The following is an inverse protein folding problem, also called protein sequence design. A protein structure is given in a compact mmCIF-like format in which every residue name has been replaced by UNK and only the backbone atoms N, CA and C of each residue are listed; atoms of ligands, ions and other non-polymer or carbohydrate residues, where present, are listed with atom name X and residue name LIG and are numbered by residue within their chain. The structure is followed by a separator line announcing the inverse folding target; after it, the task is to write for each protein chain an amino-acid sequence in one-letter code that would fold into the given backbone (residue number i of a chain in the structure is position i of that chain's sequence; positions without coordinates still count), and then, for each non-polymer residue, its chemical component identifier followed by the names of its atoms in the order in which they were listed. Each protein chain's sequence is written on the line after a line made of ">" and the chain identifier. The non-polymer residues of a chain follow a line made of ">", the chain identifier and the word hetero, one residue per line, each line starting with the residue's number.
data_IF_601383053405
#
_entry.id   IF_601383053405
#
_cell.length_a   1.000
_cell.length_b   1.000
_cell.length_c   1.000
_cell.angle_alpha   90.00
_cell.angle_beta   90.00
_cell.angle_gamma   90.00
#
_symmetry.space_group_name_H-M   'P 1'
#
loop_
_entity.id
_entity.type
_entity.pdbx_description
1 polymer ?
#
# COMPACT_ATOMS: atom_id res chain seq x y z
N UNK A 1 -22.05 59.16 7.54
CA UNK A 1 -20.77 58.06 7.43
C UNK A 1 -21.58 57.39 6.14
N UNK A 2 -20.59 56.95 5.14
CA UNK A 2 -20.74 56.16 3.96
C UNK A 2 -21.28 55.57 3.59
N UNK A 3 -22.17 55.13 2.67
CA UNK A 3 -22.59 53.53 1.44
C UNK A 3 -21.94 52.89 1.75
N UNK A 4 -20.50 52.98 2.06
CA UNK A 4 -19.83 51.72 0.78
C UNK A 4 -19.09 51.21 1.78
N UNK A 5 -18.87 50.84 2.94
CA UNK A 5 -17.99 50.12 4.10
C UNK A 5 -18.43 48.65 4.58
N UNK A 6 -19.57 48.62 4.47
CA UNK A 6 -20.09 47.50 4.99
C UNK A 6 -20.60 46.46 4.34
N UNK A 7 -19.76 46.16 3.04
CA UNK A 7 -19.78 45.00 2.37
C UNK A 7 -18.08 44.37 2.51
N UNK A 8 -17.97 44.50 3.72
CA UNK A 8 -16.42 43.71 4.15
C UNK A 8 -16.77 42.35 3.96
N UNK A 9 -16.58 41.62 2.67
CA UNK A 9 -16.65 40.31 2.49
C UNK A 9 -16.61 39.37 3.60
N UNK A 10 -17.46 39.01 4.47
CA UNK A 10 -17.73 37.58 4.88
C UNK A 10 -17.33 36.34 4.11
N UNK A 11 -15.72 36.22 4.47
CA UNK A 11 -15.26 34.96 3.76
C UNK A 11 -16.45 33.96 4.46
N UNK A 12 -17.02 33.25 4.28
CA UNK A 12 -17.81 31.81 4.83
C UNK A 12 -16.08 30.88 4.53
N UNK A 13 -16.24 30.39 5.77
CA UNK A 13 -15.19 29.33 5.60
C UNK A 13 -15.75 28.06 4.61
N UNK A 14 -15.63 27.77 3.91
CA UNK A 14 -16.38 27.25 2.88
C UNK A 14 -15.70 25.64 3.49
N UNK A 15 -16.88 24.88 4.21
CA UNK A 15 -16.84 23.44 5.18
C UNK A 15 -16.63 22.72 4.34
N UNK A 16 -15.08 22.48 3.85
CA UNK A 16 -14.59 21.30 3.42
C UNK A 16 -14.64 20.68 4.62
N UNK A 17 -15.66 19.71 4.85
CA UNK A 17 -15.49 18.65 5.47
C UNK A 17 -15.02 17.09 4.79
N UNK A 18 -13.97 17.99 4.48
CA UNK A 18 -12.85 16.73 4.20
C UNK A 18 -12.38 16.15 6.04
N UNK A 19 -13.37 15.40 6.42
CA UNK A 19 -12.91 14.58 7.16
C UNK A 19 -12.10 13.40 6.69
N UNK A 20 -10.86 14.31 6.43
CA UNK A 20 -9.73 12.88 5.99
C UNK A 20 -9.41 12.79 7.65
N UNK A 21 -10.25 12.12 8.30
CA UNK A 21 -9.85 10.98 9.14
C UNK A 21 -9.08 9.87 8.15
N UNK A 22 -7.48 9.82 8.27
CA UNK A 22 -6.93 9.01 7.56
C UNK A 22 -7.03 7.95 8.33
N UNK A 23 -7.69 6.98 8.10
CA UNK A 23 -8.43 5.88 8.93
C UNK A 23 -7.72 4.80 8.36
N UNK A 24 -6.61 4.34 8.90
CA UNK A 24 -5.53 3.40 8.72
C UNK A 24 -6.49 1.95 8.88
N UNK A 25 -6.44 1.28 7.60
CA UNK A 25 -7.36 0.06 7.46
C UNK A 25 -5.91 -0.71 8.19
N UNK A 26 -6.73 -1.15 9.49
CA UNK A 26 -5.89 -2.81 10.42
C UNK A 26 -6.11 -4.08 9.30
N UNK A 27 -5.24 -3.95 8.08
CA UNK A 27 -4.58 -5.45 7.78
C UNK A 27 -4.60 -6.37 8.82
N UNK A 28 -5.48 -7.70 8.62
CA UNK A 28 -5.35 -8.64 9.14
C UNK A 28 -4.68 -9.95 8.67
N UNK A 29 -4.32 -11.06 8.53
CA UNK A 29 -3.16 -12.43 7.99
C UNK A 29 -4.76 -12.14 6.99
N UNK A 30 -6.05 -12.91 7.50
CA UNK A 30 -6.57 -13.33 6.44
C UNK A 30 -7.24 -12.23 5.31
N UNK A 31 -7.04 -11.73 5.58
CA UNK A 31 -7.36 -10.04 5.04
C UNK A 31 -6.05 -10.26 3.61
N UNK A 32 -4.75 -10.09 3.88
CA UNK A 32 -3.53 -10.11 3.39
C UNK A 32 -3.62 -11.38 2.17
N UNK A 33 -4.32 -12.85 3.12
CA UNK A 33 -4.52 -13.80 1.95
C UNK A 33 -5.27 -13.52 0.30
N UNK A 34 -6.46 -13.28 1.10
CA UNK A 34 -7.56 -13.08 -0.07
C UNK A 34 -7.23 -11.77 -0.79
N UNK A 35 -6.55 -10.48 -0.39
CA UNK A 35 -5.99 -9.53 -1.33
C UNK A 35 -4.92 -10.36 -2.00
N UNK A 36 -4.22 -10.75 -1.72
CA UNK A 36 -2.88 -11.54 -2.38
C UNK A 36 -3.33 -12.23 -4.04
N UNK A 37 -4.54 -13.10 -3.29
CA UNK A 37 -5.22 -14.49 -3.95
C UNK A 37 -5.83 -13.61 -5.00
N UNK A 38 -6.47 -12.40 -4.90
CA UNK A 38 -7.02 -11.53 -5.69
C UNK A 38 -6.07 -10.38 -6.90
N UNK A 39 -4.57 -10.27 -6.16
CA UNK A 39 -3.88 -9.34 -6.75
C UNK A 39 -3.09 -10.66 -7.67
N UNK A 40 -3.23 -11.78 -7.68
CA UNK A 40 -2.39 -12.38 -8.83
C UNK A 40 -3.39 -12.93 -9.96
N UNK A 41 -4.90 -12.87 -9.77
CA UNK A 41 -5.94 -13.11 -10.59
C UNK A 41 -5.85 -11.69 -11.17
N UNK A 42 -6.07 -10.20 -11.36
CA UNK A 42 -6.22 -9.09 -11.46
C UNK A 42 -4.79 -8.66 -12.28
N UNK A 43 -3.70 -8.90 -11.88
CA UNK A 43 -2.18 -8.94 -12.36
C UNK A 43 -2.13 -9.14 -13.27
N UNK A 44 -2.42 -10.39 -13.94
CA UNK A 44 -2.54 -11.00 -15.38
C UNK A 44 -3.63 -10.58 -16.09
N UNK A 45 -4.40 -9.45 -16.04
CA UNK A 45 -5.50 -8.88 -16.84
C UNK A 45 -5.06 -7.19 -16.94
N UNK A 46 -4.17 -6.59 -16.11
CA UNK A 46 -3.90 -5.39 -16.02
C UNK A 46 -2.85 -5.31 -17.66
N UNK A 47 -3.42 -4.08 -18.26
CA UNK A 47 -3.18 -3.92 -19.68
C UNK A 47 -4.17 -4.64 -20.79
N UNK A 48 -4.97 -4.95 -20.13
CA UNK A 48 -6.15 -5.41 -21.36
C UNK A 48 -7.44 -4.13 -21.33
N UNK A 49 -7.94 -4.24 -22.10
CA UNK A 49 -9.09 -3.30 -22.05
C UNK A 49 -9.82 -3.17 -20.94
N UNK A 50 -10.21 -4.31 -20.09
CA UNK A 50 -10.75 -4.44 -19.02
C UNK A 50 -10.17 -3.74 -17.51
N UNK A 51 -8.74 -3.99 -17.35
CA UNK A 51 -8.18 -3.38 -16.47
C UNK A 51 -7.00 -2.79 -17.23
N UNK A 52 -6.99 -1.14 -17.69
CA UNK A 52 -6.05 -0.42 -18.57
C UNK A 52 -5.13 -0.33 -17.39
N UNK A 53 -5.07 -0.20 -15.99
CA UNK A 53 -3.85 0.25 -15.03
C UNK A 53 -3.83 -0.07 -13.99
N UNK A 54 -2.56 -0.21 -13.02
CA UNK A 54 -2.53 -0.52 -12.01
C UNK A 54 -3.47 -0.24 -10.48
N UNK A 55 -3.67 1.60 -10.96
CA UNK A 55 -4.90 2.11 -10.38
C UNK A 55 -6.22 1.23 -10.41
N UNK A 56 -6.79 1.25 -11.63
CA UNK A 56 -7.77 0.47 -11.62
C UNK A 56 -7.66 -1.36 -11.62
N UNK A 57 -6.89 -1.87 -11.24
CA UNK A 57 -6.90 -3.16 -10.57
C UNK A 57 -6.78 -3.04 -9.14
N UNK A 58 -6.48 -1.72 -8.54
CA UNK A 58 -6.47 -1.76 -7.01
C UNK A 58 -8.18 -1.42 -7.05
N UNK A 59 -9.02 -0.29 -7.88
CA UNK A 59 -10.29 -0.28 -7.52
C UNK A 59 -11.04 -1.81 -7.86
N UNK A 60 -10.68 -2.28 -8.55
CA UNK A 60 -11.47 -3.77 -8.78
C UNK A 60 -11.13 -4.52 -7.69
N UNK A 61 -9.80 -4.78 -7.24
CA UNK A 61 -10.19 -5.19 -6.07
C UNK A 61 -10.55 -5.33 -4.41
N UNK A 62 -10.34 -3.96 -3.99
CA UNK A 62 -11.05 -2.77 -2.98
C UNK A 62 -12.57 -3.13 -3.10
N UNK A 63 -13.51 -3.43 -4.50
CA UNK A 63 -14.84 -3.85 -4.26
C UNK A 63 -14.56 -5.59 -4.32
N UNK A 64 -13.67 -6.39 -4.83
CA UNK A 64 -13.79 -7.48 -4.29
C UNK A 64 -13.63 -7.80 -2.98
N UNK A 65 -12.91 -7.63 -2.31
CA UNK A 65 -12.56 -7.74 -1.14
C UNK A 65 -13.81 -7.35 -0.17
N UNK A 66 -14.56 -6.29 -0.42
CA UNK A 66 -15.49 -5.68 0.06
C UNK A 66 -16.47 -6.62 -0.07
N UNK A 67 -16.97 -7.55 -0.84
CA UNK A 67 -17.73 -8.15 -1.23
C UNK A 67 -17.39 -9.71 -0.41
N UNK A 68 -16.56 -10.01 -0.85
CA UNK A 68 -15.96 -11.25 0.51
C UNK A 68 -15.49 -11.18 1.71
N UNK A 69 -14.99 -10.10 1.95
CA UNK A 69 -14.90 -9.96 3.68
C UNK A 69 -15.98 -9.37 4.39
N UNK A 70 -16.64 -8.46 3.77
CA UNK A 70 -18.06 -7.42 4.09
C UNK A 70 -17.35 -6.15 4.51
N UNK A 71 -15.86 -5.63 4.75
CA UNK A 71 -14.80 -4.92 4.64
C UNK A 71 -14.65 -3.85 3.84
N UNK A 72 -15.02 -2.60 4.56
CA UNK A 72 -14.73 -1.22 3.24
C UNK A 72 -13.17 -0.45 3.18
N UNK A 73 -12.45 -1.39 2.22
CA UNK A 73 -11.01 -1.07 1.84
C UNK A 73 -10.78 0.16 1.09
N UNK A 74 -10.06 1.04 0.79
CA UNK A 74 -9.72 1.88 -0.30
C UNK A 74 -9.00 1.18 -0.91
N UNK A 75 -9.16 1.67 -2.64
CA UNK A 75 -8.13 1.26 -3.46
C UNK A 75 -7.33 1.65 -2.75
N UNK A 76 -6.37 3.05 -2.34
CA UNK A 76 -5.05 3.59 -1.77
C UNK A 76 -4.88 2.57 -0.75
N UNK A 77 -5.22 2.06 0.49
CA UNK A 77 -5.27 1.08 1.15
C UNK A 77 -4.52 -0.18 0.36
N UNK A 78 -5.64 -0.93 -0.30
CA UNK A 78 -5.07 -1.63 -1.18
C UNK A 78 -3.37 -1.42 -1.87
N UNK A 79 -3.11 -0.40 -2.34
CA UNK A 79 -1.77 -0.08 -3.19
C UNK A 79 -0.71 0.32 -1.84
N UNK A 80 -1.23 0.55 -0.34
CA UNK A 80 -0.02 0.96 0.33
C UNK A 80 0.30 -0.32 0.68
N UNK A 81 -0.69 -1.14 1.07
CA UNK A 81 -0.91 -2.76 1.65
C UNK A 81 0.55 -3.33 0.51
N UNK A 82 0.38 -3.64 -0.68
CA UNK A 82 1.44 -3.82 -1.53
C UNK A 82 2.45 -3.36 -1.60
N UNK A 83 2.94 -1.94 -1.34
CA UNK A 83 4.47 -1.44 -1.28
C UNK A 83 5.18 -2.03 0.47
N UNK A 84 3.86 -2.27 1.56
CA UNK A 84 4.06 -2.52 2.83
C UNK A 84 4.83 -4.04 2.80
N UNK A 85 4.33 -4.53 1.91
CA UNK A 85 4.32 -6.24 1.55
C UNK A 85 5.54 -6.42 1.04
N UNK A 86 5.57 -5.92 0.00
CA UNK A 86 7.07 -5.47 -0.81
C UNK A 86 8.33 -5.10 -0.05
N UNK A 87 8.07 -4.36 0.76
CA UNK A 87 9.03 -3.62 1.80
C UNK A 87 9.75 -4.86 2.51
N UNK A 88 8.64 -5.59 3.44
CA UNK A 88 8.84 -6.48 4.68
C UNK A 88 9.27 -7.71 3.70
N UNK A 89 8.94 -7.93 2.63
CA UNK A 89 10.21 -8.94 1.61
C UNK A 89 10.84 -9.19 1.38
N UNK A 90 11.44 -7.38 1.09
CA UNK A 90 12.77 -7.04 0.92
C UNK A 90 13.62 -7.13 2.00
N UNK A 91 13.11 -6.55 3.08
CA UNK A 91 13.99 -6.60 4.61
C UNK A 91 13.83 -8.45 4.58
N UNK A 92 13.19 -9.29 4.69
CA UNK A 92 13.45 -10.62 4.83
C UNK A 92 14.68 -11.31 3.89
N UNK A 93 14.37 -10.94 2.71
CA UNK A 93 15.44 -11.37 1.99
C UNK A 93 16.79 -11.35 2.21
N UNK A 94 16.80 -9.63 2.21
CA UNK A 94 18.47 -9.17 3.15
C UNK A 94 19.08 -9.51 4.37
N UNK A 95 18.09 -10.67 5.46
CA UNK A 95 18.09 -10.33 6.75
C UNK A 95 18.08 -12.36 6.60
N UNK A 96 18.29 -13.13 5.30
CA UNK A 96 18.03 -14.52 5.46
C UNK A 96 19.50 -14.82 5.42
N UNK A 97 20.28 -14.40 5.13
CA UNK A 97 22.19 -14.44 5.06
C UNK A 97 22.47 -14.31 6.41
N UNK A 98 22.37 -13.61 6.62
CA UNK A 98 22.44 -12.87 8.66
C UNK A 98 22.27 -14.33 9.60
N UNK A 99 22.99 -14.21 10.24
CA UNK A 99 23.29 -15.19 11.69
C UNK A 99 23.13 -14.84 12.56
N UNK A 100 21.97 -15.58 13.25
CA UNK A 100 22.01 -15.38 14.90
C UNK A 100 20.22 -15.00 15.28
N UNK A 101 20.10 -14.54 16.61
CA UNK A 101 18.43 -14.67 16.69
C UNK A 101 17.84 -13.13 16.08
N UNK A 102 18.37 -12.81 14.88
CA UNK A 102 17.81 -11.60 13.75
C UNK A 102 16.97 -12.39 12.96
N UNK A 103 17.41 -13.39 12.67
CA UNK A 103 16.20 -14.01 11.65
C UNK A 103 14.78 -13.99 11.58
N UNK A 104 14.32 -13.15 11.11
CA UNK A 104 12.42 -13.11 11.47
C UNK A 104 12.18 -13.77 10.07
N UNK A 105 11.11 -14.58 11.05
CA UNK A 105 10.20 -15.53 10.08
C UNK A 105 9.17 -14.72 9.66
N UNK A 106 8.52 -15.08 7.91
CA UNK A 106 7.69 -14.10 7.34
C UNK A 106 6.78 -15.01 6.83
N UNK A 107 5.97 -15.13 7.30
CA UNK A 107 4.40 -15.94 7.28
C UNK A 107 4.10 -15.98 5.64
N UNK A 108 4.14 -14.60 5.32
CA UNK A 108 3.64 -15.10 3.87
C UNK A 108 4.80 -15.27 3.01
N UNK A 109 5.98 -15.40 3.18
CA UNK A 109 7.08 -16.21 2.05
C UNK A 109 6.69 -16.70 0.70
N UNK A 110 6.03 -17.76 1.16
CA UNK A 110 5.92 -18.53 0.04
C UNK A 110 5.05 -17.72 -1.47
N UNK A 111 3.92 -17.01 -0.56
CA UNK A 111 3.22 -15.79 -1.79
C UNK A 111 4.22 -14.97 -2.07
N UNK A 112 4.35 -14.44 -1.16
CA UNK A 112 5.22 -13.31 -1.46
C UNK A 112 6.27 -13.71 -2.91
N UNK A 113 6.96 -14.76 -2.13
CA UNK A 113 7.96 -15.28 -3.52
C UNK A 113 7.40 -15.24 -4.99
N UNK A 114 5.96 -15.88 -5.10
CA UNK A 114 5.94 -15.77 -6.68
C UNK A 114 6.01 -14.61 -7.06
N UNK A 115 6.09 -13.71 -6.41
CA UNK A 115 5.33 -12.27 -6.84
C UNK A 115 6.85 -11.54 -7.14
N UNK A 116 7.65 -11.96 -6.13
CA UNK A 116 9.16 -10.81 -6.37
C UNK A 116 10.00 -11.78 -6.64
N UNK A 117 10.29 -12.66 -6.91
CA UNK A 117 11.46 -13.64 -7.47
C UNK A 117 11.84 -13.35 -8.94
N UNK A 118 10.95 -13.03 -10.04
CA UNK A 118 10.75 -12.68 -11.62
C UNK A 118 11.99 -11.05 -11.24
N UNK A 119 11.43 -10.38 -10.49
CA UNK A 119 12.09 -9.05 -10.37
C UNK A 119 13.07 -9.07 -9.88
N UNK A 120 14.76 -9.03 -10.62
CA UNK A 120 15.73 -9.26 -9.87
C UNK A 120 15.62 -7.74 -9.24
N UNK A 121 15.13 -6.98 -8.32
CA UNK A 121 15.19 -5.84 -7.81
C UNK A 121 16.53 -5.31 -7.43
N UNK A 122 17.00 -4.12 -7.72
CA UNK A 122 18.63 -3.85 -7.19
C UNK A 122 18.07 -4.03 -5.65
N UNK A 123 18.30 -4.80 -4.72
CA UNK A 123 18.68 -5.13 -3.49
C UNK A 123 19.88 -4.18 -2.92
N UNK A 124 21.10 -3.63 -4.00
CA UNK A 124 22.09 -2.96 -3.51
C UNK A 124 21.83 -1.54 -3.42
N UNK A 125 20.38 -0.82 -3.49
CA UNK A 125 20.55 0.39 -3.63
C UNK A 125 19.66 0.79 -1.53
N UNK A 126 19.61 -0.73 -0.61
CA UNK A 126 19.37 -0.29 0.63
C UNK A 126 20.29 -0.60 1.40
N UNK A 127 21.50 -0.49 1.27
CA UNK A 127 23.35 -0.89 2.16
C UNK A 127 23.61 0.47 2.18
N UNK A 128 23.03 1.47 2.11
CA UNK A 128 24.08 2.92 2.50
C UNK A 128 23.44 3.86 3.41
N UNK A 129 22.42 3.26 3.96
CA UNK A 129 22.02 4.16 5.21
C UNK A 129 22.06 3.41 6.89
N UNK A 130 22.94 2.31 7.22
CA UNK A 130 23.15 1.82 8.04
C UNK A 130 24.57 1.62 8.42
N UNK A 131 25.88 2.29 7.78
CA UNK A 131 26.75 1.90 8.02
C UNK A 131 28.05 3.09 7.85
N UNK A 132 27.60 4.37 8.67
CA UNK A 132 28.64 5.49 8.64
C UNK A 132 28.26 6.38 10.01
N UNK A 133 28.56 6.06 10.95
CA UNK A 133 28.74 6.25 12.53
C UNK A 133 29.66 5.45 13.42
N UNK A 134 30.94 5.14 12.92
CA UNK A 134 31.57 4.20 14.34
C UNK A 134 33.20 4.75 13.05
N UNK A 135 33.64 5.50 13.03
CA UNK A 135 35.00 5.35 13.16
C UNK A 135 35.44 7.35 13.27
#
# INVERSE_FOLDING_TARGET
>A
MKVSDLLEYVILPVGSSNEDSHDSYRWTHGDTLVFLDLYETYRKQVGTLRVKSFKKMFEEISKEIKIKTGKNITPTNCENRWKVLERAYKKYILNINTTGSARKEFDMRMLCTKFWERRKISIRKYCYRVRLSML
#
